data_IF_208173819626
#
_entry.id   IF_208173819626
#
_cell.length_a   1.000
_cell.length_b   1.000
_cell.length_c   1.000
_cell.angle_alpha   90.00
_cell.angle_beta   90.00
_cell.angle_gamma   90.00
#
_symmetry.space_group_name_H-M   'P 1'
#
loop_
_entity.id
_entity.type
_entity.pdbx_description
1 polymer ?
#
# COMPACT_ATOMS: atom_id res chain seq x y z
N UNK A 1 11.86 0.48 19.86
CA UNK A 1 10.31 0.27 19.26
C UNK A 1 10.45 -0.34 18.28
N UNK A 2 9.34 -1.18 18.05
CA UNK A 2 9.26 -1.98 16.67
C UNK A 2 8.10 -1.51 16.31
N UNK A 3 7.64 -1.03 15.24
CA UNK A 3 6.41 -0.53 14.86
C UNK A 3 5.50 -1.37 13.43
N UNK A 4 4.44 -2.06 13.65
CA UNK A 4 4.00 -2.59 13.45
C UNK A 4 2.88 -2.31 11.69
N UNK A 5 3.41 -2.71 10.84
CA UNK A 5 2.72 -2.21 9.14
C UNK A 5 2.06 -3.37 8.95
N UNK A 6 0.79 -3.26 8.50
CA UNK A 6 0.19 -4.18 7.72
C UNK A 6 -0.44 -5.25 8.60
N UNK A 7 -1.52 -6.11 7.79
CA UNK A 7 -2.20 -7.38 9.14
C UNK A 7 -1.56 -8.27 8.69
N UNK A 8 -0.82 -9.18 9.34
CA UNK A 8 -0.14 -10.21 9.23
C UNK A 8 -1.06 -11.61 9.81
N UNK A 9 -1.91 -12.01 8.39
CA UNK A 9 -2.43 -13.42 8.46
C UNK A 9 -1.52 -14.55 9.02
N UNK A 10 -1.99 -15.53 9.47
CA UNK A 10 -1.73 -16.74 9.74
C UNK A 10 -0.42 -16.24 10.19
N UNK A 11 0.31 -15.10 11.20
CA UNK A 11 1.36 -15.41 11.75
C UNK A 11 0.94 -15.41 13.22
N UNK A 12 1.95 -16.49 14.00
CA UNK A 12 1.69 -16.67 15.21
C UNK A 12 3.04 -16.05 15.54
N UNK A 13 3.36 -15.52 16.65
CA UNK A 13 4.41 -15.68 17.46
C UNK A 13 4.38 -14.98 18.58
N UNK A 14 5.32 -15.88 19.79
CA UNK A 14 5.40 -15.23 21.13
C UNK A 14 6.27 -13.86 21.40
N UNK A 15 5.37 -12.85 21.44
CA UNK A 15 5.72 -11.86 22.24
C UNK A 15 6.28 -11.19 23.42
N UNK A 16 5.76 -12.31 24.26
CA UNK A 16 6.36 -11.76 25.65
C UNK A 16 7.71 -11.74 25.92
N UNK A 17 8.23 -12.90 25.53
CA UNK A 17 10.05 -13.08 25.59
C UNK A 17 10.68 -11.63 25.38
N UNK A 18 10.41 -11.38 23.85
CA UNK A 18 11.05 -10.35 23.27
C UNK A 18 10.90 -8.93 24.35
N UNK A 19 9.08 -8.86 24.66
CA UNK A 19 9.17 -7.19 25.28
C UNK A 19 9.43 -7.38 26.55
N UNK A 20 9.60 -8.35 27.37
CA UNK A 20 10.42 -8.71 28.57
C UNK A 20 11.64 -8.54 29.01
N UNK A 21 12.32 -9.44 28.31
CA UNK A 21 13.88 -10.03 28.21
C UNK A 21 14.51 -9.15 27.52
N UNK A 22 13.75 -8.27 26.18
CA UNK A 22 14.62 -7.39 25.49
C UNK A 22 14.51 -5.93 25.78
N UNK A 23 13.26 -5.40 26.49
CA UNK A 23 12.96 -4.50 26.55
C UNK A 23 12.21 -3.65 25.53
N UNK A 24 11.75 -4.21 24.63
CA UNK A 24 11.05 -3.99 23.25
C UNK A 24 9.90 -3.65 23.22
N UNK A 25 9.17 -2.26 22.68
CA UNK A 25 7.97 -2.03 22.93
C UNK A 25 7.74 -2.25 21.25
N UNK A 26 6.81 -2.60 21.70
CA UNK A 26 5.33 -3.04 20.40
C UNK A 26 4.49 -1.64 19.62
N UNK A 27 3.95 -1.29 18.63
CA UNK A 27 3.31 -0.15 18.29
C UNK A 27 2.78 -0.61 16.81
N UNK A 28 1.44 -0.47 16.60
CA UNK A 28 0.89 -0.85 15.13
C UNK A 28 -0.54 -0.10 15.06
N UNK A 29 -1.00 -0.32 14.13
CA UNK A 29 -2.69 -0.22 14.28
C UNK A 29 -2.89 -0.16 12.40
N UNK A 30 -4.19 -0.10 12.45
CA UNK A 30 -4.69 0.22 11.28
C UNK A 30 -4.19 1.47 10.58
N UNK A 31 -3.67 1.86 9.23
CA UNK A 31 -3.32 3.18 8.89
C UNK A 31 -4.80 4.03 8.44
N UNK A 32 -4.77 5.04 9.14
CA UNK A 32 -5.60 6.37 8.87
C UNK A 32 -5.70 6.89 7.68
N UNK A 33 -5.93 6.44 6.57
CA UNK A 33 -5.01 6.91 5.02
C UNK A 33 -6.13 8.25 5.08
N UNK A 34 -7.44 7.80 5.24
CA UNK A 34 -8.05 9.35 4.50
C UNK A 34 -7.72 10.76 5.53
N UNK A 35 -7.33 10.50 7.01
CA UNK A 35 -6.59 11.11 7.55
C UNK A 35 -5.27 11.87 7.13
N UNK A 36 -4.89 11.20 6.51
CA UNK A 36 -3.30 11.46 6.11
C UNK A 36 -3.14 12.21 4.17
N UNK A 37 -4.26 11.88 3.73
CA UNK A 37 -4.56 12.34 2.11
C UNK A 37 -4.80 13.87 1.60
N UNK A 38 -4.63 14.47 2.88
CA UNK A 38 -4.47 16.10 2.55
C UNK A 38 -3.51 16.43 2.55
N UNK A 39 -2.83 16.10 3.96
CA UNK A 39 -1.07 16.53 3.81
C UNK A 39 -0.34 15.43 3.05
N UNK A 40 -0.65 13.89 2.60
CA UNK A 40 0.29 13.46 1.53
C UNK A 40 -0.39 14.15 0.03
N UNK A 41 -1.52 14.68 -0.15
CA UNK A 41 -1.87 15.28 -1.50
C UNK A 41 -0.63 16.46 -2.04
N UNK A 42 -0.24 17.16 -0.66
CA UNK A 42 0.20 18.57 -0.99
C UNK A 42 1.68 17.85 -1.19
N UNK A 43 2.53 16.80 -0.35
CA UNK A 43 3.32 16.36 -0.53
C UNK A 43 3.38 15.92 -1.81
N UNK A 44 2.91 14.83 -2.79
CA UNK A 44 2.91 14.63 -4.23
C UNK A 44 3.02 15.96 -4.80
N UNK A 45 1.93 17.04 -5.12
CA UNK A 45 1.82 18.04 -5.77
C UNK A 45 3.11 19.04 -5.57
N UNK A 46 3.68 19.11 -4.68
CA UNK A 46 5.20 19.72 -3.93
C UNK A 46 6.71 18.88 -4.56
N UNK A 47 6.31 17.36 -5.08
CA UNK A 47 7.54 16.38 -5.78
C UNK A 47 8.11 15.86 -4.53
N UNK A 48 7.60 16.43 -3.62
CA UNK A 48 8.55 15.72 -2.25
C UNK A 48 8.72 14.06 -1.94
N UNK A 49 7.48 13.14 -2.80
CA UNK A 49 7.22 12.11 -3.30
C UNK A 49 6.61 12.11 -4.26
N UNK A 50 7.03 10.31 -4.73
CA UNK A 50 6.46 9.81 -6.45
C UNK A 50 5.62 8.49 -5.89
N UNK A 51 4.95 8.36 -5.38
CA UNK A 51 3.84 6.84 -5.38
C UNK A 51 2.83 6.51 -6.44
N UNK A 52 3.47 7.25 -7.44
CA UNK A 52 3.25 6.47 -8.57
C UNK A 52 4.13 5.63 -9.18
N UNK A 53 5.57 5.43 -8.89
CA UNK A 53 6.53 4.46 -9.59
C UNK A 53 6.48 3.40 -8.69
N UNK A 54 5.42 3.09 -7.94
CA UNK A 54 4.76 1.86 -7.17
C UNK A 54 3.91 1.03 -8.50
N UNK A 55 3.39 1.57 -9.39
CA UNK A 55 2.35 1.02 -10.64
C UNK A 55 3.61 0.55 -11.50
N UNK A 56 2.99 -0.57 -11.93
CA UNK A 56 3.91 -1.44 -12.97
C UNK A 56 3.11 -2.20 -13.69
N UNK A 57 1.59 -2.03 -13.73
CA UNK A 57 0.63 -2.53 -14.50
C UNK A 57 -0.43 -1.36 -14.61
N UNK A 58 -0.76 -1.34 -15.98
CA UNK A 58 -2.27 -0.48 -16.03
C UNK A 58 -3.11 -1.31 -17.21
N UNK A 59 -4.32 -0.65 -17.02
CA UNK A 59 -5.47 -1.24 -17.59
C UNK A 59 -6.92 0.08 -17.09
N UNK A 60 -7.55 -0.74 -17.80
CA UNK A 60 -9.15 -0.07 -17.72
C UNK A 60 -9.98 -0.95 -16.26
N UNK A 61 -11.16 -0.31 -16.39
CA UNK A 61 -12.05 -1.18 -15.63
C UNK A 61 -12.36 -2.74 -16.12
N UNK A 62 -12.28 -2.91 -17.56
CA UNK A 62 -12.68 -4.50 -18.36
C UNK A 62 -11.56 -5.47 -17.84
N UNK A 63 -10.19 -4.81 -17.74
CA UNK A 63 -9.04 -5.79 -17.30
C UNK A 63 -9.09 -5.65 -15.77
N UNK A 64 -9.83 -5.31 -14.75
CA UNK A 64 -9.57 -5.60 -13.59
C UNK A 64 -9.69 -6.96 -12.60
N UNK A 65 -10.13 -7.96 -14.01
CA UNK A 65 -9.45 -9.34 -13.29
C UNK A 65 -8.44 -9.82 -13.86
N UNK A 66 -7.55 -9.38 -14.60
CA UNK A 66 -6.26 -9.66 -14.92
C UNK A 66 -5.51 -8.75 -13.94
N UNK A 67 -5.94 -7.68 -14.20
CA UNK A 67 -5.56 -6.40 -12.79
C UNK A 67 -5.01 -7.11 -11.48
N UNK A 68 -6.00 -8.20 -10.97
CA UNK A 68 -5.94 -8.71 -10.07
C UNK A 68 -5.06 -10.02 -9.90
N UNK A 69 -4.89 -10.39 -10.95
CA UNK A 69 -4.22 -12.02 -11.47
C UNK A 69 -2.83 -11.89 -11.13
N UNK A 70 -2.36 -10.39 -12.06
CA UNK A 70 -1.22 -9.91 -11.95
C UNK A 70 -0.40 -9.50 -10.56
N UNK A 71 -1.21 -9.19 -9.59
CA UNK A 71 -0.86 -9.17 -8.56
C UNK A 71 -0.22 -10.43 -8.27
N UNK A 72 -1.73 -11.56 -7.66
CA UNK A 72 -1.83 -12.70 -7.26
C UNK A 72 -0.53 -13.35 -7.19
N UNK A 73 0.01 -13.78 -8.70
CA UNK A 73 0.83 -14.15 -9.64
C UNK A 73 1.93 -13.49 -9.80
N UNK A 74 2.66 -12.55 -8.70
CA UNK A 74 3.16 -11.60 -8.55
C UNK A 74 3.95 -11.14 -10.20
N UNK A 75 3.54 -10.98 -10.95
CA UNK A 75 4.06 -10.38 -12.27
C UNK A 75 3.60 -9.26 -12.50
N UNK A 76 2.81 -8.08 -10.84
CA UNK A 76 2.73 -6.82 -11.45
C UNK A 76 2.74 -6.98 -9.52
N UNK A 77 3.30 -5.84 -9.25
CA UNK A 77 3.32 -5.20 -7.39
C UNK A 77 2.21 -4.17 -7.44
N UNK A 78 1.50 -3.24 -8.36
CA UNK A 78 0.62 -2.26 -8.20
C UNK A 78 0.12 -2.18 -9.36
N UNK A 79 -1.49 -2.67 -9.72
CA UNK A 79 -1.95 -2.36 -10.92
C UNK A 79 -2.82 -1.11 -10.73
N UNK A 80 -2.63 -0.25 -11.38
CA UNK A 80 -3.15 1.18 -11.96
C UNK A 80 -4.48 0.78 -12.62
N UNK A 81 -5.47 1.17 -12.32
CA UNK A 81 -7.00 0.98 -13.57
C UNK A 81 -6.84 2.91 -13.51
N UNK A 82 -7.11 2.69 -14.81
CA UNK A 82 -7.53 4.03 -15.80
C UNK A 82 -9.08 4.02 -15.83
N UNK A 83 -9.91 5.14 -15.55
CA UNK A 83 -11.18 5.13 -14.85
C UNK A 83 -11.43 6.52 -15.99
N UNK A 84 -12.65 6.24 -17.17
CA UNK A 84 -12.68 7.53 -17.94
C UNK A 84 -12.43 7.50 -19.13
N UNK A 85 -13.45 8.20 -20.43
CA UNK A 85 -13.09 8.38 -21.66
C UNK A 85 -11.85 8.08 -21.89
N UNK A 86 -11.46 7.56 -23.11
CA UNK A 86 -9.94 7.97 -24.32
C UNK A 86 -9.92 8.73 -24.51
N UNK A 87 -10.66 9.89 -24.75
CA UNK A 87 -11.14 11.41 -25.44
C UNK A 87 -10.33 12.26 -24.16
N UNK A 88 -10.04 11.49 -22.64
CA UNK A 88 -9.38 12.68 -21.36
C UNK A 88 -8.31 12.42 -21.56
N UNK A 89 -7.63 11.57 -22.21
CA UNK A 89 -6.29 10.72 -21.97
C UNK A 89 -5.27 11.79 -22.85
N UNK A 90 -4.55 12.35 -22.36
CA UNK A 90 -4.01 13.76 -22.99
C UNK A 90 -2.88 13.70 -22.25
#
# INVERSE_FOLDING_TARGET
MVGIVGVPHGVDASIADTIVFRNVGLRGGVAPARAYIPELLVDVLEGRIDPGRVFDFETDLDGVAEAYAAMDERRAIKSLLRIGTKETDR
#
